data_IF_377647392142
#
_entry.id   IF_377647392142
#
_cell.length_a   1.000
_cell.length_b   1.000
_cell.length_c   1.000
_cell.angle_alpha   90.00
_cell.angle_beta   90.00
_cell.angle_gamma   90.00
#
_symmetry.space_group_name_H-M   'P 1'
#
loop_
_entity.id
_entity.type
_entity.pdbx_description
1 polymer ?
#
# COMPACT_ATOMS: atom_id res chain seq x y z
N UNK A 1 -6.52 8.27 16.08
CA UNK A 1 -4.76 8.76 15.99
C UNK A 1 -4.38 7.73 14.20
N UNK A 2 -4.38 6.92 14.27
CA UNK A 2 -4.25 6.28 13.44
C UNK A 2 -5.99 5.78 12.22
N UNK A 3 -5.81 5.60 11.35
CA UNK A 3 -7.07 4.86 10.47
C UNK A 3 -6.61 4.42 9.04
N UNK A 4 -7.81 3.20 8.80
CA UNK A 4 -7.53 2.72 7.28
C UNK A 4 -8.31 3.51 6.60
N UNK A 5 -7.41 3.44 5.23
CA UNK A 5 -8.73 4.49 3.64
C UNK A 5 -9.58 3.23 3.55
N UNK A 6 -10.37 3.37 2.92
CA UNK A 6 -11.28 2.32 2.10
C UNK A 6 -10.73 2.01 0.71
N UNK A 7 -10.43 0.98 0.48
CA UNK A 7 -10.19 0.95 -1.03
C UNK A 7 -11.34 0.59 -1.89
N UNK A 8 -10.75 0.93 -3.72
CA UNK A 8 -11.68 0.36 -4.27
C UNK A 8 -11.73 -0.86 -4.96
N UNK A 9 -12.72 -1.58 -5.83
CA UNK A 9 -12.69 -2.76 -6.64
C UNK A 9 -13.50 -2.18 -7.22
N UNK A 10 -13.82 -3.18 -8.75
CA UNK A 10 -14.36 -3.64 -9.51
C UNK A 10 -15.49 -4.69 -9.48
N UNK A 11 -14.88 -5.54 -8.31
CA UNK A 11 -15.53 -6.83 -7.90
C UNK A 11 -16.85 -6.58 -7.65
N UNK A 12 -18.11 -7.29 -7.94
CA UNK A 12 -19.37 -7.30 -7.39
C UNK A 12 -19.09 -7.30 -5.95
N UNK A 13 -20.14 -6.45 -5.04
CA UNK A 13 -20.06 -6.25 -3.88
C UNK A 13 -20.43 -7.51 -3.26
N UNK A 14 -20.19 -8.43 -1.83
CA UNK A 14 -20.75 -9.26 -1.81
C UNK A 14 -22.01 -9.14 -0.71
N UNK A 15 -22.80 -10.41 -0.08
CA UNK A 15 -24.02 -10.01 0.57
C UNK A 15 -23.78 -9.00 2.05
N UNK A 16 -22.48 -9.86 2.56
CA UNK A 16 -22.02 -8.86 3.79
C UNK A 16 -21.23 -7.64 3.81
N UNK A 17 -20.86 -7.25 3.03
CA UNK A 17 -20.31 -6.68 2.42
C UNK A 17 -21.23 -5.17 2.71
N UNK A 18 -20.92 -4.03 2.80
CA UNK A 18 -20.95 -2.32 3.24
C UNK A 18 -20.24 -1.58 2.16
N UNK A 19 -21.11 -1.44 0.90
CA UNK A 19 -20.12 0.02 0.62
C UNK A 19 -19.63 1.06 1.24
N UNK A 20 -18.63 1.70 0.83
CA UNK A 20 -18.11 2.59 1.66
C UNK A 20 -17.44 2.31 3.22
N UNK A 21 -17.42 0.93 3.45
CA UNK A 21 -16.46 0.24 4.49
C UNK A 21 -15.75 -0.49 3.87
N UNK A 22 -15.95 -1.38 3.79
CA UNK A 22 -15.24 -2.92 3.01
C UNK A 22 -14.82 -2.21 1.93
N UNK A 23 -15.47 -1.84 1.01
CA UNK A 23 -14.62 -1.64 -0.59
C UNK A 23 -15.45 -0.06 -1.04
N UNK A 24 -14.95 0.61 -1.95
CA UNK A 24 -15.57 1.47 -2.82
C UNK A 24 -16.16 0.59 -3.76
N UNK A 25 -17.43 -0.09 -4.32
CA UNK A 25 -17.45 -0.89 -5.56
C UNK A 25 -17.86 -0.04 -6.30
N UNK A 26 -17.10 0.19 -7.53
CA UNK A 26 -17.06 0.50 -8.48
C UNK A 26 -17.61 -0.13 -9.75
N UNK A 27 -18.81 0.17 -10.39
CA UNK A 27 -19.51 -0.59 -11.43
C UNK A 27 -19.04 -0.80 -12.83
N UNK A 28 -18.51 0.59 -13.14
CA UNK A 28 -17.83 0.41 -14.49
C UNK A 28 -16.43 0.14 -14.18
N UNK A 29 -15.93 -0.99 -14.37
CA UNK A 29 -14.49 -0.95 -14.77
C UNK A 29 -14.00 -0.21 -15.83
N UNK A 30 -13.89 0.59 -16.96
CA UNK A 30 -13.69 1.34 -17.86
C UNK A 30 -13.61 2.33 -17.45
N UNK A 31 -14.56 2.93 -16.47
CA UNK A 31 -14.34 3.98 -15.59
C UNK A 31 -12.99 4.05 -14.24
N UNK A 32 -13.35 2.77 -13.90
CA UNK A 32 -11.83 2.69 -13.05
C UNK A 32 -10.52 3.07 -13.39
N UNK A 33 -10.45 1.91 -14.36
CA UNK A 33 -9.01 2.41 -15.69
C UNK A 33 -9.02 3.51 -16.23
N UNK A 34 -10.01 4.47 -16.50
CA UNK A 34 -9.98 5.45 -16.84
C UNK A 34 -9.01 6.67 -15.41
N UNK A 35 -9.63 5.98 -14.63
CA UNK A 35 -9.12 7.04 -12.94
C UNK A 35 -7.70 6.36 -12.88
N UNK A 36 -7.26 5.68 -13.60
CA UNK A 36 -5.95 5.10 -12.70
C UNK A 36 -5.55 5.47 -13.86
N UNK A 37 -5.21 5.81 -15.37
CA UNK A 37 -4.43 6.64 -15.82
C UNK A 37 -4.49 7.83 -15.91
N UNK A 38 -5.72 8.33 -15.08
CA UNK A 38 -5.38 9.86 -14.79
C UNK A 38 -4.70 10.06 -13.74
N UNK A 39 -4.38 9.47 -13.05
CA UNK A 39 -3.13 9.26 -11.65
C UNK A 39 -4.31 9.25 -10.44
N UNK A 40 -6.03 9.40 -9.84
CA UNK A 40 -6.58 9.16 -9.13
C UNK A 40 -5.90 8.17 -8.18
N UNK A 41 -5.37 7.25 -8.62
CA UNK A 41 -5.06 6.03 -7.23
C UNK A 41 -3.68 5.80 -7.24
N UNK A 42 -2.85 6.04 -6.05
CA UNK A 42 -1.30 5.71 -5.68
C UNK A 42 -1.46 4.63 -5.90
N UNK A 43 -1.78 3.31 -5.76
CA UNK A 43 -2.06 2.46 -6.34
C UNK A 43 -2.80 1.52 -6.64
N UNK A 44 -2.52 0.72 -7.94
CA UNK A 44 -3.82 -0.18 -8.10
C UNK A 44 -3.41 -1.74 -8.51
N UNK A 45 -3.90 -2.47 -8.67
CA UNK A 45 -3.58 -3.51 -9.39
C UNK A 45 -4.88 -4.69 -9.73
N UNK A 46 -4.71 -5.73 -10.46
CA UNK A 46 -5.76 -6.72 -10.61
C UNK A 46 -5.46 -7.98 -9.75
N UNK A 47 -6.91 -8.78 -9.46
CA UNK A 47 -6.59 -9.77 -8.78
C UNK A 47 -7.83 -10.56 -9.45
N UNK A 48 -7.83 -11.79 -9.70
CA UNK A 48 -9.09 -12.75 -10.27
C UNK A 48 -10.00 -11.92 -10.92
N UNK A 49 -9.59 -11.26 -11.97
CA UNK A 49 -10.24 -10.14 -13.18
C UNK A 49 -10.98 -8.97 -12.47
N UNK A 50 -10.47 -8.88 -11.25
CA UNK A 50 -11.28 -7.37 -10.72
C UNK A 50 -9.80 -6.36 -11.00
N UNK A 51 -10.39 -5.21 -10.64
CA UNK A 51 -9.26 -4.36 -10.67
C UNK A 51 -9.24 -3.91 -8.86
N UNK A 52 -8.40 -3.36 -8.16
CA UNK A 52 -8.19 -3.19 -6.75
C UNK A 52 -7.64 -2.01 -6.89
N UNK A 53 -7.95 -0.47 -5.91
CA UNK A 53 -6.79 0.32 -5.63
C UNK A 53 -7.16 1.23 -4.66
N UNK A 54 -6.21 1.72 -4.17
CA UNK A 54 -6.30 2.61 -3.10
C UNK A 54 -6.14 4.37 -3.59
N UNK A 55 -6.78 5.07 -3.45
CA UNK A 55 -7.25 6.34 -4.46
C UNK A 55 -6.53 7.47 -3.49
N UNK A 56 -6.19 8.58 -4.19
CA UNK A 56 -5.86 9.88 -3.38
C UNK A 56 -6.84 10.69 -2.13
N UNK A 57 -8.01 10.10 -2.95
CA UNK A 57 -9.26 10.86 -2.29
C UNK A 57 -9.37 10.07 -0.93
N UNK A 58 -9.94 9.17 -0.93
CA UNK A 58 -9.61 7.60 -0.04
C UNK A 58 -8.63 8.07 1.35
N UNK A 59 -7.22 8.67 1.06
CA UNK A 59 -6.24 8.62 1.73
C UNK A 59 -6.80 9.93 2.36
N UNK A 60 -6.90 11.09 1.51
CA UNK A 60 -7.44 12.65 2.00
C UNK A 60 -8.16 12.50 2.83
N UNK A 61 -9.40 11.51 2.51
CA UNK A 61 -10.40 11.69 3.89
C UNK A 61 -9.88 11.36 5.05
N UNK A 62 -9.38 10.15 5.53
CA UNK A 62 -8.47 9.87 6.84
C UNK A 62 -8.09 11.03 7.20
N UNK A 63 -6.84 11.77 6.41
CA UNK A 63 -6.17 12.54 7.01
C UNK A 63 -6.93 13.82 7.30
N UNK A 64 -7.84 14.44 6.83
CA UNK A 64 -8.99 15.35 7.31
C UNK A 64 -9.58 14.71 8.34
N UNK A 65 -9.98 13.72 9.05
CA UNK A 65 -10.44 13.62 10.54
C UNK A 65 -9.31 13.50 11.16
N UNK A 66 -8.06 13.81 10.77
CA UNK A 66 -6.99 14.10 11.75
C UNK A 66 -6.74 13.13 12.34
N UNK A 67 -6.39 11.77 11.41
CA UNK A 67 -5.76 10.11 11.66
C UNK A 67 -4.88 10.19 11.05
N UNK A 68 -3.85 9.61 11.15
CA UNK A 68 -2.73 9.57 10.41
C UNK A 68 -3.16 7.85 9.80
N UNK A 69 -3.57 7.86 7.86
CA UNK A 69 -3.50 6.88 7.26
C UNK A 69 -2.78 6.21 7.47
N UNK A 70 -2.70 4.57 7.51
CA UNK A 70 -2.14 3.48 7.49
C UNK A 70 -2.00 3.26 6.04
N UNK A 71 -1.14 3.26 5.21
CA UNK A 71 -1.05 2.11 3.34
C UNK A 71 -0.22 0.84 3.72
N UNK A 72 -1.42 0.51 3.19
CA UNK A 72 -0.62 -1.26 2.55
C UNK A 72 -0.36 -0.73 1.22
N UNK A 73 0.69 -0.30 0.93
CA UNK A 73 0.99 -0.22 -1.02
C UNK A 73 2.90 -0.41 -0.55
N UNK A 74 2.71 -0.67 -2.22
CA UNK A 74 4.30 -0.21 -2.63
C UNK A 74 5.05 0.94 -2.13
N UNK A 75 6.60 1.14 -2.20
CA UNK A 75 7.64 1.47 -2.53
C UNK A 75 7.26 3.02 -3.48
N UNK A 76 6.71 2.23 -4.19
CA UNK A 76 5.78 3.17 -5.67
C UNK A 76 5.03 4.33 -5.58
N UNK A 77 4.21 4.08 -4.20
CA UNK A 77 2.98 5.11 -3.60
C UNK A 77 3.60 6.36 -2.98
N UNK A 78 4.86 5.89 -2.81
CA UNK A 78 5.60 7.40 -1.72
C UNK A 78 5.94 8.18 -3.18
N UNK A 79 6.29 7.75 -3.95
CA UNK A 79 6.31 8.71 -5.75
C UNK A 79 5.34 9.55 -5.89
N UNK A 80 4.06 8.92 -5.91
CA UNK A 80 3.18 9.36 -6.35
C UNK A 80 1.98 10.20 -5.25
N UNK A 81 2.44 9.74 -3.84
CA UNK A 81 1.97 10.55 -2.73
C UNK A 81 2.24 12.03 -2.78
N UNK A 82 3.75 12.24 -3.32
CA UNK A 82 4.57 13.43 -3.13
C UNK A 82 4.07 13.96 -4.35
N UNK A 83 3.81 13.05 -5.53
CA UNK A 83 3.51 14.04 -7.01
C UNK A 83 2.21 15.09 -6.46
N UNK A 84 1.03 14.51 -5.59
CA UNK A 84 0.20 15.02 -5.71
C UNK A 84 -0.07 15.77 -3.73
N UNK A 85 1.07 15.96 -3.58
CA UNK A 85 1.37 17.03 -2.55
C UNK A 85 0.91 16.37 -1.49
N UNK A 86 0.72 15.30 -1.08
CA UNK A 86 0.96 14.32 -0.01
C UNK A 86 2.00 14.03 0.61
N UNK A 87 2.89 14.09 1.75
CA UNK A 87 4.11 13.64 2.10
C UNK A 87 3.58 12.67 2.95
N UNK A 88 3.91 11.62 2.74
CA UNK A 88 4.05 10.19 3.85
C UNK A 88 5.05 10.60 4.49
N UNK A 89 4.98 9.69 5.70
CA UNK A 89 6.24 9.59 6.66
C UNK A 89 5.90 8.17 6.04
N UNK A 90 7.46 7.66 5.47
CA UNK A 90 7.66 6.59 4.79
C UNK A 90 8.95 6.11 6.11
N UNK A 91 8.49 5.18 6.83
CA UNK A 91 9.22 4.10 7.37
C UNK A 91 9.99 2.85 6.86
N UNK A 92 10.80 2.83 6.77
CA UNK A 92 12.09 1.62 5.99
C UNK A 92 12.22 0.56 7.01
N UNK A 93 11.83 -0.39 7.09
CA UNK A 93 12.57 -1.42 8.63
C UNK A 93 13.65 -2.53 7.51
N UNK A 94 14.73 -1.82 8.04
CA UNK A 94 15.83 -2.75 7.35
C UNK A 94 16.41 -4.23 7.85
N UNK A 95 16.30 -4.80 7.71
CA UNK A 95 16.41 -6.40 8.58
C UNK A 95 18.24 -6.26 8.58
N UNK A 96 18.57 -6.43 9.69
CA UNK A 96 20.47 -6.78 9.70
C UNK A 96 20.35 -7.81 8.73
N UNK A 97 20.11 -8.97 8.69
CA UNK A 97 20.35 -10.49 8.40
C UNK A 97 19.25 -11.42 8.11
N UNK A 98 19.72 -12.16 7.65
CA UNK A 98 18.69 -13.57 7.04
C UNK A 98 18.52 -14.22 8.19
N UNK A 99 19.40 -14.62 9.51
CA UNK A 99 19.40 -14.63 10.46
C UNK A 99 18.25 -13.95 11.74
N UNK A 100 18.50 -12.04 11.90
CA UNK A 100 17.60 -11.58 12.53
C UNK A 100 16.65 -11.59 11.77
N UNK A 101 15.65 -11.65 10.89
CA UNK A 101 14.70 -12.45 10.31
C UNK A 101 13.81 -13.36 11.00
N UNK A 102 14.86 -14.67 11.15
CA UNK A 102 14.38 -15.55 11.40
C UNK A 102 14.25 -15.79 13.00
N UNK A 103 15.04 -14.98 13.83
CA UNK A 103 14.41 -14.70 15.16
C UNK A 103 13.38 -14.01 15.31
N UNK A 104 13.22 -12.67 14.96
CA UNK A 104 11.95 -12.13 14.56
C UNK A 104 10.48 -12.88 14.32
N UNK A 105 11.22 -13.63 13.22
CA UNK A 105 9.53 -14.97 13.04
C UNK A 105 10.40 -16.14 13.02
N UNK A 106 10.13 -16.98 14.00
CA UNK A 106 10.93 -18.32 14.60
C UNK A 106 9.69 -19.29 13.76
N UNK A 107 8.79 -19.05 12.73
CA UNK A 107 7.93 -19.90 11.73
C UNK A 107 8.35 -19.82 10.39
N UNK A 108 9.46 -18.91 10.08
CA UNK A 108 9.81 -18.51 8.71
C UNK A 108 11.27 -19.54 8.19
N UNK A 109 10.91 -20.02 7.58
CA UNK A 109 12.41 -20.88 6.50
C UNK A 109 13.33 -20.26 6.54
N UNK A 110 14.49 -20.63 6.30
CA UNK A 110 15.76 -19.47 6.16
C UNK A 110 15.73 -19.62 4.60
N UNK A 111 14.92 -20.45 3.57
CA UNK A 111 14.32 -19.57 2.29
C UNK A 111 13.59 -18.41 2.07
N UNK A 112 12.68 -18.74 3.04
CA UNK A 112 11.70 -17.34 3.14
C UNK A 112 12.41 -16.38 3.51
N UNK A 113 13.09 -16.27 4.74
CA UNK A 113 14.29 -15.32 5.34
C UNK A 113 15.04 -14.83 4.12
N UNK A 114 15.77 -15.62 3.58
CA UNK A 114 16.77 -15.31 2.72
C UNK A 114 15.54 -13.93 1.32
N UNK A 115 14.54 -14.64 1.13
CA UNK A 115 13.88 -13.68 -0.10
C UNK A 115 12.84 -12.78 0.34
N UNK A 116 12.95 -12.95 1.81
CA UNK A 116 12.71 -11.30 2.37
C UNK A 116 13.71 -10.30 2.75
N UNK A 117 14.82 -10.76 2.81
CA UNK A 117 16.07 -9.96 2.97
C UNK A 117 16.75 -9.72 1.74
N UNK A 118 16.31 -10.20 0.35
CA UNK A 118 16.70 -9.82 -0.84
C UNK A 118 15.90 -8.77 -1.17
N UNK A 119 14.21 -9.06 -0.88
CA UNK A 119 13.84 -7.88 -1.49
C UNK A 119 13.80 -6.85 -0.64
N UNK A 120 13.94 -6.76 1.13
CA UNK A 120 14.53 -5.56 1.58
C UNK A 120 15.50 -4.78 1.21
N UNK A 121 16.97 -5.39 0.43
CA UNK A 121 18.05 -4.97 -0.13
C UNK A 121 17.65 -4.41 -1.34
N UNK A 122 16.47 -4.59 -2.62
CA UNK A 122 16.14 -4.13 -3.60
C UNK A 122 15.15 -3.01 -3.02
N UNK A 123 14.48 -2.77 -1.81
CA UNK A 123 14.01 -1.84 -1.59
C UNK A 123 14.54 -0.77 -1.34
N UNK A 124 15.79 -1.04 -0.44
CA UNK A 124 16.53 -0.13 0.07
C UNK A 124 17.37 1.00 -1.38
N UNK A 125 17.77 0.02 -1.54
CA UNK A 125 18.23 0.14 -3.13
C UNK A 125 17.78 1.03 -3.92
N UNK A 126 16.14 1.19 -4.40
CA UNK A 126 15.39 1.60 -5.22
C UNK A 126 14.86 2.80 -4.75
N UNK A 127 14.58 2.80 -3.12
CA UNK A 127 13.42 3.57 -2.94
C UNK A 127 14.04 4.58 -1.63
N UNK A 128 15.56 3.94 -1.37
CA UNK A 128 16.25 5.00 -0.02
C UNK A 128 16.26 6.44 0.35
N UNK A 129 16.27 7.23 -1.05
CA UNK A 129 15.85 8.21 -0.75
C UNK A 129 14.53 9.06 -0.84
N UNK A 130 13.34 8.36 -0.33
CA UNK A 130 11.93 8.39 -0.31
C UNK A 130 11.62 8.22 1.00
N UNK A 131 12.50 7.32 1.98
CA UNK A 131 12.03 6.98 3.10
C UNK A 131 12.64 8.12 3.99
N UNK A 132 11.71 8.27 5.10
CA UNK A 132 11.51 9.23 6.22
C UNK A 132 12.52 8.95 6.99
N UNK A 133 12.80 7.40 7.64
CA UNK A 133 13.52 7.29 8.31
C UNK A 133 13.87 5.77 8.02
N UNK A 134 14.82 5.00 8.79
CA UNK A 134 15.09 3.70 8.46
C UNK A 134 15.24 3.36 9.48
N UNK A 135 14.85 2.39 10.57
CA UNK A 135 14.39 1.60 11.09
C UNK A 135 15.22 -0.02 11.16
N UNK A 136 16.70 0.04 12.42
CA UNK A 136 17.53 -1.44 12.12
C UNK A 136 17.57 -2.46 13.76
#
# INVERSE_FOLDING_TARGET
KFGCCVPHTTRPKRDYEIDGKDYHFVSSREQMEKDIRNHYFVEAGQYNDNLYGTSVVAIKKVAEEGKHCILDVSGNAIKRLQAVRLYPIAIFIKPKSVDSLMEMNKRMSEEQAKRVYDRALKMEQEFSEYFTAVIQ
#
